data_IF_191068280722
#
_entry.id   IF_191068280722
#
_cell.length_a   1.000
_cell.length_b   1.000
_cell.length_c   1.000
_cell.angle_alpha   90.00
_cell.angle_beta   90.00
_cell.angle_gamma   90.00
#
_symmetry.space_group_name_H-M   'P 1'
#
loop_
_entity.id
_entity.type
_entity.pdbx_description
1 polymer ?
#
# COMPACT_ATOMS: atom_id res chain seq x y z
N UNK A 1 0.24 -11.08 -5.56
CA UNK A 1 -0.11 -9.91 -4.74
C UNK A 1 -0.32 -10.39 -3.13
N UNK A 2 0.37 -11.88 -2.80
CA UNK A 2 -0.25 -12.44 -1.41
C UNK A 2 1.55 -12.26 -0.65
N UNK A 3 2.14 -11.38 -0.57
CA UNK A 3 2.55 -11.01 0.49
C UNK A 3 3.01 -11.51 2.05
N UNK A 4 4.00 -12.27 1.99
CA UNK A 4 4.45 -13.00 3.56
C UNK A 4 5.71 -12.02 4.08
N UNK A 5 6.52 -11.58 3.28
CA UNK A 5 7.14 -10.38 4.07
C UNK A 5 7.53 -9.41 2.94
N UNK A 6 7.34 -8.42 3.86
CA UNK A 6 7.74 -6.82 3.49
C UNK A 6 8.87 -6.20 3.27
N UNK A 7 9.78 -6.48 3.63
CA UNK A 7 10.95 -6.62 3.65
C UNK A 7 12.06 -7.23 3.34
N UNK A 8 11.99 -8.51 2.39
CA UNK A 8 12.77 -9.29 1.76
C UNK A 8 12.59 -9.14 0.62
N UNK A 9 14.03 -9.40 -0.42
CA UNK A 9 13.65 -10.04 -1.45
C UNK A 9 13.01 -11.37 -2.22
N UNK A 10 12.55 -11.66 -2.59
CA UNK A 10 12.23 -13.25 -3.09
C UNK A 10 13.56 -14.02 -2.90
N UNK A 11 14.08 -14.90 -2.66
CA UNK A 11 15.03 -15.59 -2.91
C UNK A 11 15.14 -16.29 -3.99
N UNK A 12 13.90 -16.41 -4.72
CA UNK A 12 13.57 -17.38 -6.09
C UNK A 12 14.01 -16.75 -7.18
N UNK A 13 14.06 -15.01 -7.25
CA UNK A 13 14.26 -14.33 -8.06
C UNK A 13 15.95 -13.67 -8.19
N UNK A 14 16.52 -13.77 -7.03
CA UNK A 14 17.59 -13.85 -6.93
C UNK A 14 18.27 -13.13 -5.41
N UNK A 15 19.40 -12.26 -5.52
CA UNK A 15 19.86 -12.02 -4.16
C UNK A 15 19.48 -9.88 -3.86
N UNK A 16 19.38 -9.55 -2.69
CA UNK A 16 19.53 -8.25 -2.74
C UNK A 16 20.41 -7.59 -3.46
N UNK A 17 21.13 -7.78 -3.24
CA UNK A 17 22.93 -7.28 -3.88
C UNK A 17 22.41 -7.43 -5.45
N UNK A 18 21.50 -8.52 -6.09
CA UNK A 18 21.15 -8.16 -7.64
C UNK A 18 19.95 -7.46 -7.94
N UNK A 19 19.33 -7.13 -7.09
CA UNK A 19 17.97 -6.48 -7.23
C UNK A 19 18.75 -4.79 -7.41
N UNK A 20 19.75 -4.55 -6.45
CA UNK A 20 20.21 -3.60 -6.43
C UNK A 20 21.06 -2.70 -7.69
N UNK A 21 21.58 -4.19 -8.50
CA UNK A 21 22.34 -3.99 -9.79
C UNK A 21 21.51 -3.72 -10.67
N UNK A 22 20.25 -4.29 -10.99
CA UNK A 22 19.30 -4.21 -11.81
C UNK A 22 18.39 -2.91 -11.94
N UNK A 23 18.11 -2.20 -10.51
CA UNK A 23 18.11 -0.68 -10.46
C UNK A 23 18.96 0.13 -10.96
N UNK A 24 19.97 -0.11 -10.41
CA UNK A 24 21.15 0.83 -10.85
C UNK A 24 21.65 0.93 -12.18
N UNK A 25 20.99 -0.49 -13.16
CA UNK A 25 21.33 -0.79 -14.59
C UNK A 25 20.28 -0.06 -15.56
N UNK A 26 18.80 -0.23 -14.73
CA UNK A 26 18.06 0.83 -14.96
C UNK A 26 17.89 2.03 -15.04
N UNK A 27 18.36 2.67 -13.89
CA UNK A 27 18.79 4.17 -14.10
C UNK A 27 20.18 4.38 -15.03
N UNK A 28 21.26 3.36 -15.41
CA UNK A 28 22.09 3.87 -16.17
C UNK A 28 21.66 4.08 -17.83
N UNK A 29 20.72 3.04 -17.75
CA UNK A 29 19.99 3.47 -19.20
C UNK A 29 18.91 4.47 -18.83
N UNK A 30 18.71 5.50 -18.20
CA UNK A 30 17.69 6.58 -17.88
C UNK A 30 16.57 6.18 -17.49
N UNK A 31 15.76 4.90 -17.12
CA UNK A 31 14.74 4.70 -16.90
C UNK A 31 14.77 4.59 -15.14
N UNK A 32 13.13 5.12 -14.94
CA UNK A 32 13.15 4.87 -13.65
C UNK A 32 12.01 3.78 -13.12
N UNK A 33 12.73 2.98 -12.13
CA UNK A 33 11.84 1.95 -11.34
C UNK A 33 10.85 1.78 -10.03
N UNK A 34 9.93 1.59 -10.53
CA UNK A 34 8.99 1.72 -9.70
C UNK A 34 8.68 0.04 -9.28
N UNK A 35 7.97 0.30 -7.85
CA UNK A 35 7.60 -1.25 -7.28
C UNK A 35 6.45 -1.30 -6.91
N UNK A 36 5.64 -2.35 -7.43
CA UNK A 36 4.01 -2.82 -6.97
C UNK A 36 4.31 -2.81 -5.47
N UNK A 37 4.02 -2.11 -4.55
CA UNK A 37 3.77 -2.52 -3.51
C UNK A 37 2.35 -2.73 -2.93
N UNK A 38 2.24 -3.93 -2.08
CA UNK A 38 1.04 -4.43 -1.65
C UNK A 38 0.42 -4.38 -0.26
N UNK A 39 0.05 -2.71 0.07
CA UNK A 39 -0.32 -2.51 1.46
C UNK A 39 -1.68 -2.62 1.69
N UNK A 40 -2.31 -3.10 1.07
CA UNK A 40 -3.70 -3.35 1.01
C UNK A 40 -3.68 -4.19 2.25
N UNK A 41 -3.58 -5.70 1.37
CA UNK A 41 -3.26 -6.68 2.96
C UNK A 41 -2.49 -7.50 2.92
N UNK A 42 -2.40 -8.87 3.58
CA UNK A 42 -1.03 -9.52 3.74
C UNK A 42 -1.84 -11.28 3.20
N UNK A 43 -0.64 -12.06 2.87
CA UNK A 43 -0.69 -13.75 2.79
C UNK A 43 -1.61 -13.76 4.08
N UNK A 44 -2.77 -15.13 3.80
CA UNK A 44 -3.15 -15.69 5.35
C UNK A 44 -2.28 -16.95 5.67
N UNK A 45 -0.92 -16.63 6.12
CA UNK A 45 -0.47 -17.38 6.30
C UNK A 45 0.15 -16.83 8.16
N UNK A 46 -0.28 -18.16 8.81
CA UNK A 46 0.69 -18.04 10.32
C UNK A 46 1.76 -18.81 10.67
N UNK A 47 2.60 -19.23 9.47
CA UNK A 47 4.15 -19.73 9.79
C UNK A 47 5.07 -19.18 9.14
N UNK A 48 4.96 -18.49 8.67
CA UNK A 48 5.65 -17.80 7.44
C UNK A 48 5.42 -16.23 7.01
N UNK A 49 4.32 -15.27 8.10
CA UNK A 49 4.20 -14.33 7.41
C UNK A 49 3.85 -13.57 8.61
N UNK A 50 3.09 -12.38 8.71
CA UNK A 50 2.30 -11.49 9.81
C UNK A 50 1.46 -12.13 10.79
N UNK A 51 0.97 -13.42 10.19
CA UNK A 51 -0.76 -13.82 10.66
C UNK A 51 -1.20 -14.06 12.09
N UNK A 52 0.40 -14.37 12.81
CA UNK A 52 0.63 -14.68 13.84
C UNK A 52 1.90 -14.35 14.28
N UNK A 53 2.64 -13.15 13.60
CA UNK A 53 3.77 -12.38 14.35
C UNK A 53 3.95 -13.06 15.87
N UNK A 54 3.55 -11.99 16.39
CA UNK A 54 3.17 -11.93 17.83
C UNK A 54 3.11 -12.98 18.65
N UNK A 55 2.47 -14.22 18.27
CA UNK A 55 2.03 -15.43 19.24
C UNK A 55 0.29 -14.96 19.20
N UNK A 56 -0.21 -14.03 18.52
CA UNK A 56 -1.62 -13.65 18.34
C UNK A 56 -1.98 -13.12 17.11
N UNK A 57 -3.13 -13.46 16.55
CA UNK A 57 -3.44 -13.03 15.60
C UNK A 57 -4.02 -11.37 14.87
N UNK A 58 -4.02 -10.67 15.40
CA UNK A 58 -4.15 -8.90 16.01
C UNK A 58 -3.50 -8.23 15.52
N UNK A 59 -1.93 -8.48 16.21
CA UNK A 59 -0.63 -7.83 15.98
C UNK A 59 -1.34 -6.55 14.71
N UNK A 60 -1.01 -6.74 13.51
CA UNK A 60 -0.92 -5.62 12.33
C UNK A 60 -2.39 -6.22 12.06
N UNK A 61 -3.42 -6.73 12.10
CA UNK A 61 -4.72 -6.87 11.68
C UNK A 61 -6.13 -6.64 12.06
N UNK A 62 -7.12 -6.36 11.94
CA UNK A 62 -8.07 -6.33 12.40
C UNK A 62 -8.60 -7.44 13.52
N UNK A 63 -9.50 -7.22 14.19
CA UNK A 63 -10.05 -8.43 14.85
C UNK A 63 -11.33 -9.34 14.14
N UNK A 64 -11.91 -10.48 14.60
CA UNK A 64 -12.65 -10.90 14.40
C UNK A 64 -12.97 -10.75 12.89
N UNK A 65 -14.17 -10.72 12.17
CA UNK A 65 -14.53 -10.83 10.80
C UNK A 65 -13.75 -9.54 9.87
N UNK A 66 -13.39 -8.88 10.59
CA UNK A 66 -12.69 -7.87 9.50
C UNK A 66 -11.39 -8.32 9.37
N UNK A 67 -11.22 -9.23 9.86
CA UNK A 67 -9.16 -10.02 9.84
C UNK A 67 -9.30 -10.01 8.04
N UNK A 68 -10.62 -10.99 7.71
CA UNK A 68 -9.90 -11.48 6.84
C UNK A 68 -11.05 -10.46 5.36
N UNK A 69 -10.30 -10.51 4.31
CA UNK A 69 -10.78 -10.00 3.28
C UNK A 69 -12.04 -11.19 2.24
N UNK A 70 -13.24 -10.53 2.43
CA UNK A 70 -13.65 -11.31 1.84
C UNK A 70 -13.76 -12.18 0.50
N UNK A 71 -12.97 -11.38 -0.52
CA UNK A 71 -12.89 -12.11 -2.13
C UNK A 71 -11.70 -12.54 -2.37
N UNK A 72 -10.13 -12.18 -1.22
CA UNK A 72 -9.01 -12.35 -1.90
C UNK A 72 -8.58 -13.21 -1.17
N UNK A 73 -9.23 -14.30 0.49
CA UNK A 73 -8.48 -15.03 1.14
C UNK A 73 -7.17 -14.55 1.69
N UNK A 74 -7.05 -13.09 2.56
CA UNK A 74 -6.41 -12.26 2.50
C UNK A 74 -6.39 -11.57 3.84
N UNK A 75 -5.47 -10.89 4.79
CA UNK A 75 -5.40 -10.11 5.99
C UNK A 75 -5.69 -9.03 5.72
N UNK A 76 -6.23 -8.55 6.48
CA UNK A 76 -6.63 -6.78 6.49
C UNK A 76 -5.86 -6.28 7.09
N UNK A 77 -5.18 -5.35 6.72
CA UNK A 77 -4.45 -4.27 7.77
C UNK A 77 -5.34 -3.81 8.88
N UNK A 78 -5.01 -3.42 9.80
CA UNK A 78 -5.61 -2.30 10.58
C UNK A 78 -4.76 -0.70 10.79
N UNK A 79 -5.47 0.19 10.28
CA UNK A 79 -4.44 1.26 9.87
C UNK A 79 -5.05 1.91 11.21
N UNK A 80 -5.87 1.49 11.86
CA UNK A 80 -5.90 2.61 13.27
C UNK A 80 -4.61 1.93 14.66
N UNK A 81 -3.75 1.06 13.63
CA UNK A 81 -3.01 1.03 14.92
C UNK A 81 -1.56 1.50 14.43
N UNK A 82 -0.94 2.46 15.54
CA UNK A 82 0.22 3.47 15.41
C UNK A 82 1.69 2.10 15.15
N UNK A 83 1.38 0.90 15.28
CA UNK A 83 2.43 -0.09 14.97
C UNK A 83 2.50 -0.37 13.71
N UNK A 84 0.91 -0.55 12.87
CA UNK A 84 1.07 -0.97 11.43
C UNK A 84 1.40 0.47 11.03
N UNK A 85 0.71 1.57 11.25
CA UNK A 85 1.43 2.70 10.50
C UNK A 85 3.11 3.20 10.18
N UNK A 86 3.51 2.96 11.57
CA UNK A 86 4.79 2.73 11.38
C UNK A 86 5.63 1.85 10.80
N UNK A 87 4.95 0.06 10.54
CA UNK A 87 5.61 -0.55 9.82
C UNK A 87 5.68 -0.52 8.17
N UNK A 88 4.25 -0.14 7.74
CA UNK A 88 3.90 0.22 6.47
C UNK A 88 4.68 1.60 5.97
N UNK A 89 5.10 3.06 6.75
CA UNK A 89 5.20 3.73 6.31
C UNK A 89 7.20 3.24 6.16
N UNK A 90 7.69 2.54 7.65
CA UNK A 90 8.96 1.92 7.67
C UNK A 90 9.03 0.96 6.08
N UNK A 91 8.51 0.24 5.70
CA UNK A 91 8.58 -0.37 4.30
C UNK A 91 8.56 0.73 3.14
N UNK A 92 7.44 1.70 2.97
CA UNK A 92 7.83 2.51 1.91
C UNK A 92 9.55 3.31 2.22
N UNK A 93 10.13 3.88 2.92
CA UNK A 93 11.26 4.17 3.31
C UNK A 93 12.46 3.24 2.89
N UNK A 94 12.13 1.70 3.23
CA UNK A 94 13.18 1.07 3.05
C UNK A 94 13.55 0.67 1.73
N UNK A 95 12.36 0.86 0.73
CA UNK A 95 12.33 0.38 -0.93
C UNK A 95 13.10 1.84 -1.50
N UNK A 96 13.06 2.69 -1.07
CA UNK A 96 13.19 3.85 -1.49
C UNK A 96 14.93 4.06 -0.80
N UNK A 97 15.35 3.74 0.24
CA UNK A 97 16.47 4.07 1.00
C UNK A 97 17.59 3.03 0.40
N UNK A 98 17.13 1.80 0.86
CA UNK A 98 18.10 0.48 0.52
C UNK A 98 18.42 0.38 -1.01
N UNK A 99 16.85 0.28 -1.71
CA UNK A 99 17.21 -0.72 -2.90
C UNK A 99 16.93 0.50 -3.85
N UNK A 100 17.01 2.24 -3.64
CA UNK A 100 16.67 3.29 -4.55
C UNK A 100 15.44 3.23 -5.65
N UNK A 101 14.66 2.55 -5.59
CA UNK A 101 13.31 2.35 -6.19
C UNK A 101 13.09 4.46 -6.21
N UNK A 102 11.98 3.96 -7.92
CA UNK A 102 11.89 5.63 -8.00
C UNK A 102 10.53 6.17 -7.63
N UNK A 103 9.65 4.78 -7.28
CA UNK A 103 8.68 5.59 -6.79
C UNK A 103 7.69 4.10 -6.25
N UNK A 104 6.24 4.18 -6.43
CA UNK A 104 5.39 2.94 -6.06
C UNK A 104 4.21 3.13 -6.48
N UNK A 105 3.84 1.98 -7.35
CA UNK A 105 2.17 1.29 -7.52
C UNK A 105 1.53 0.70 -6.59
N UNK A 106 0.43 1.41 -5.61
CA UNK A 106 -0.04 1.11 -4.61
C UNK A 106 -0.95 -0.04 -5.35
N UNK A 107 -1.54 -1.11 -5.05
CA UNK A 107 -2.27 -2.07 -5.01
C UNK A 107 -3.76 -2.14 -4.07
N UNK A 108 -4.50 -2.24 -5.01
CA UNK A 108 -5.64 -2.59 -4.45
C UNK A 108 -6.52 -1.26 -3.30
N UNK A 109 -5.85 -0.24 -3.95
CA UNK A 109 -6.09 1.28 -3.09
C UNK A 109 -7.70 1.55 -2.71
N UNK A 110 -8.85 0.76 -3.60
CA UNK A 110 -10.44 1.07 -3.78
C UNK A 110 -10.79 -0.17 -2.15
N UNK A 111 -9.90 -1.05 -2.38
CA UNK A 111 -10.34 -1.80 -1.34
C UNK A 111 -9.72 -1.82 0.12
N UNK A 112 -9.09 -0.39 0.16
CA UNK A 112 -8.13 -0.05 1.41
C UNK A 112 -9.18 1.18 1.85
N UNK A 113 -9.53 2.05 1.11
CA UNK A 113 -10.47 3.58 1.28
C UNK A 113 -11.96 3.00 2.17
N UNK A 114 -12.73 1.97 1.28
CA UNK A 114 -13.77 1.64 1.99
C UNK A 114 -13.83 0.36 2.38
N UNK A 115 -14.80 0.57 3.34
CA UNK A 115 -15.21 -0.51 4.37
C UNK A 115 -15.64 -1.85 3.95
N UNK A 116 -16.14 -1.42 2.94
CA UNK A 116 -17.23 -2.95 1.76
C UNK A 116 -15.81 -3.54 1.17
N UNK A 117 -14.37 -2.88 0.85
CA UNK A 117 -13.65 -2.98 -0.02
C UNK A 117 -14.23 -3.20 -1.12
N UNK A 118 -15.02 -1.61 -1.45
CA UNK A 118 -15.19 -1.74 -2.92
C UNK A 118 -16.55 -2.74 -3.41
N UNK A 119 -16.62 -3.42 -3.21
CA UNK A 119 -17.61 -4.92 -3.25
C UNK A 119 -18.55 -4.86 -3.68
N UNK A 120 -19.40 -5.33 -4.55
CA UNK A 120 -20.88 -4.89 -4.63
C UNK A 120 -21.30 -3.34 -4.98
N UNK A 121 -20.24 -2.09 -5.38
CA UNK A 121 -20.52 -0.55 -4.97
C UNK A 121 -20.38 0.16 -6.50
N UNK A 122 -21.28 0.53 -7.17
CA UNK A 122 -21.07 1.02 -8.46
C UNK A 122 -21.13 2.49 -7.89
N UNK A 123 -20.06 3.08 -8.16
CA UNK A 123 -18.94 4.60 -7.53
C UNK A 123 -20.13 5.37 -8.73
N UNK A 124 -21.00 5.77 -9.27
CA UNK A 124 -21.96 6.39 -9.76
C UNK A 124 -22.27 8.04 -9.57
N UNK A 125 -21.77 7.96 -8.78
CA UNK A 125 -22.07 9.76 -8.30
C UNK A 125 -21.75 10.09 -7.01
N UNK A 126 -21.44 11.43 -6.56
CA UNK A 126 -21.05 11.81 -5.27
C UNK A 126 -20.80 11.19 -4.02
N UNK A 127 -21.86 10.69 -3.57
CA UNK A 127 -22.90 10.12 -2.28
C UNK A 127 -22.47 9.00 -2.06
N UNK A 128 -21.49 8.23 -3.22
CA UNK A 128 -21.38 6.86 -3.12
C UNK A 128 -19.34 7.29 -2.55
N UNK A 129 -19.05 8.11 -2.86
CA UNK A 129 -18.04 8.50 -1.93
C UNK A 129 -17.77 8.99 -0.61
N UNK A 130 -18.97 9.10 -0.11
CA UNK A 130 -18.77 9.85 1.29
C UNK A 130 -20.54 9.67 1.88
N UNK A 131 -20.35 8.27 2.05
CA UNK A 131 -22.07 7.89 2.78
C UNK A 131 -21.16 6.67 3.96
N UNK A 132 -19.87 7.18 5.07
CA UNK A 132 -19.64 6.24 5.60
C UNK A 132 -19.05 5.27 5.52
N UNK A 133 -19.38 5.15 4.52
CA UNK A 133 -18.66 3.28 3.94
C UNK A 133 -16.84 3.59 4.01
N UNK A 134 -16.46 5.12 4.09
CA UNK A 134 -14.92 5.18 4.02
C UNK A 134 -14.28 4.84 5.54
N UNK A 135 -12.68 4.26 5.04
CA UNK A 135 -12.15 3.94 5.87
C UNK A 135 -11.14 5.03 6.38
N UNK A 136 -11.43 5.72 7.14
CA UNK A 136 -10.43 6.91 7.28
C UNK A 136 -9.21 6.77 8.04
N UNK A 137 -9.25 5.23 8.52
CA UNK A 137 -7.98 5.35 9.20
C UNK A 137 -6.70 4.98 7.54
N UNK A 138 -7.52 3.88 7.11
CA UNK A 138 -7.28 4.10 5.40
C UNK A 138 -6.32 5.27 4.49
N UNK A 139 -7.24 6.24 4.55
CA UNK A 139 -7.36 7.37 3.40
C UNK A 139 -5.49 7.75 4.44
N UNK A 140 -5.93 8.36 5.66
CA UNK A 140 -4.94 8.62 6.67
C UNK A 140 -3.70 8.26 6.65
N UNK A 141 -3.49 6.86 6.57
CA UNK A 141 -2.08 6.22 5.86
C UNK A 141 -2.04 6.63 4.68
N UNK A 142 -2.79 6.31 3.82
CA UNK A 142 -2.30 6.36 2.28
C UNK A 142 -1.72 8.32 2.11
N UNK A 143 -2.44 9.14 2.60
CA UNK A 143 -1.82 10.54 2.89
C UNK A 143 -1.01 10.41 3.48
N UNK A 144 -0.19 10.08 4.50
CA UNK A 144 0.93 10.01 5.30
C UNK A 144 2.31 9.22 4.55
N UNK A 145 1.39 7.79 3.73
CA UNK A 145 2.63 7.32 2.85
C UNK A 145 2.98 8.67 1.42
N UNK A 146 2.20 9.13 1.12
CA UNK A 146 2.03 9.95 0.22
C UNK A 146 3.13 11.23 0.46
N UNK A 147 3.01 11.39 1.73
CA UNK A 147 3.68 12.36 2.06
C UNK A 147 4.92 11.81 2.70
N UNK A 148 5.52 11.08 3.10
CA UNK A 148 6.92 10.57 3.52
C UNK A 148 7.46 10.32 2.28
N UNK A 149 6.90 9.47 1.56
CA UNK A 149 7.31 8.99 0.53
C UNK A 149 8.25 10.37 -0.48
N UNK A 150 7.35 11.25 -0.83
CA UNK A 150 8.06 12.65 -1.44
C UNK A 150 9.12 13.50 -0.33
N UNK A 151 8.65 13.33 0.98
CA UNK A 151 9.88 13.85 1.65
C UNK A 151 11.23 12.94 2.00
N UNK A 152 11.18 11.77 1.79
CA UNK A 152 12.22 10.82 1.39
C UNK A 152 13.46 11.12 0.08
N UNK A 153 12.17 11.29 -0.80
CA UNK A 153 12.66 11.14 -2.37
C UNK A 153 11.96 12.01 -3.15
N UNK A 154 12.32 13.30 -3.24
CA UNK A 154 11.72 14.60 -3.88
C UNK A 154 10.62 14.22 -5.41
N UNK A 155 11.18 13.33 -5.87
CA UNK A 155 10.86 13.16 -7.17
C UNK A 155 10.32 11.82 -7.29
N UNK A 156 10.08 11.14 -6.39
CA UNK A 156 9.53 9.73 -6.54
C UNK A 156 7.91 9.76 -7.40
N UNK A 157 7.92 8.57 -7.36
CA UNK A 157 6.15 8.45 -8.42
C UNK A 157 5.63 8.06 -7.27
N UNK A 158 4.26 8.39 -7.47
CA UNK A 158 3.36 7.13 -6.61
C UNK A 158 2.00 7.23 -7.68
N UNK A 159 1.42 6.49 -7.66
CA UNK A 159 0.97 5.65 -8.38
C UNK A 159 -0.51 5.13 -7.62
N UNK A 160 -1.89 5.42 -7.30
CA UNK A 160 -2.79 4.35 -6.79
C UNK A 160 -3.36 3.67 -8.00
N UNK A 161 -3.37 2.13 -7.75
CA UNK A 161 -4.75 0.70 -8.39
C UNK A 161 -6.16 1.43 -7.91
N UNK A 162 -6.64 2.47 -8.29
CA UNK A 162 -7.84 2.06 -8.13
C UNK A 162 -9.40 2.29 -9.23
N UNK A 163 -10.22 1.57 -8.60
CA UNK A 163 -11.39 1.47 -9.60
C UNK A 163 -12.53 2.24 -9.29
N UNK A 164 -12.18 3.07 -7.61
CA UNK A 164 -13.55 3.87 -7.46
C UNK A 164 -13.56 5.02 -8.29
N UNK A 165 -12.98 5.69 -8.35
CA UNK A 165 -12.69 7.17 -9.22
C UNK A 165 -12.68 8.42 -7.96
N UNK A 166 -12.23 7.81 -6.98
CA UNK A 166 -12.07 8.52 -5.50
C UNK A 166 -12.03 10.07 -5.82
N UNK A 167 -12.81 10.93 -5.89
CA UNK A 167 -12.29 12.87 -5.83
C UNK A 167 -11.45 13.04 -5.37
N UNK A 168 -10.41 13.56 -5.35
CA UNK A 168 -9.40 14.15 -4.48
C UNK A 168 -7.90 13.02 -4.44
N UNK A 169 -8.10 11.73 -5.32
CA UNK A 169 -6.94 10.72 -4.86
C UNK A 169 -5.59 11.42 -5.34
N UNK A 170 -5.64 11.97 -6.57
CA UNK A 170 -4.28 12.36 -7.30
C UNK A 170 -4.50 14.27 -7.31
N UNK A 171 -4.68 14.37 -5.76
CA UNK A 171 -4.72 16.06 -5.49
C UNK A 171 -3.33 15.75 -4.43
N UNK A 172 -2.99 17.17 -4.95
CA UNK A 172 -1.90 17.68 -3.47
C UNK A 172 -2.40 17.82 -2.14
N UNK A 173 -1.59 17.45 -1.24
CA UNK A 173 -2.24 16.91 0.08
C UNK A 173 -3.14 18.44 0.55
N UNK A 174 -2.15 19.63 0.16
CA UNK A 174 -2.30 20.89 0.66
C UNK A 174 -3.64 21.62 0.07
N UNK A 175 -4.33 20.67 -1.16
CA UNK A 175 -5.32 21.02 -1.39
C UNK A 175 -6.67 20.43 -1.01
N UNK A 176 -6.06 19.20 -0.15
CA UNK A 176 -7.22 18.46 0.61
C UNK A 176 -6.99 16.68 -0.01
N UNK A 177 -6.24 16.95 -0.86
CA UNK A 177 -6.19 15.42 -1.34
C UNK A 177 -5.12 14.82 -0.75
N UNK A 178 -5.39 13.66 -1.40
CA UNK A 178 -4.38 12.34 -0.82
C UNK A 178 -2.98 12.15 -1.47
N UNK A 179 -2.59 12.92 -1.90
CA UNK A 179 -1.27 13.30 -2.59
C UNK A 179 -0.56 12.16 -3.76
N UNK A 180 -0.92 11.35 -4.25
CA UNK A 180 -0.80 10.99 -5.62
C UNK A 180 -0.61 11.32 -6.29
N UNK A 181 0.29 10.90 -7.16
CA UNK A 181 0.67 11.86 -8.81
C UNK A 181 -0.21 11.45 -9.82
N UNK A 182 -0.26 9.70 -9.76
CA UNK A 182 -0.72 9.42 -10.64
C UNK A 182 -2.45 8.30 -10.07
N UNK A 183 -2.91 8.25 -11.13
CA UNK A 183 -4.17 6.95 -10.63
C UNK A 183 -4.45 6.31 -11.62
N UNK A 184 -4.27 4.86 -11.67
CA UNK A 184 -4.73 3.34 -12.63
C UNK A 184 -6.00 3.12 -12.48
N UNK A 185 -6.30 2.55 -13.19
CA UNK A 185 -8.17 2.06 -13.33
C UNK A 185 -7.64 0.22 -14.15
#
# INVERSE_FOLDING_TARGET
YHVSNFFAVSSRQGTPEELKHLIADAHAYGMDVIMDIVHSHAVKNALEGLGNFDGTPYQYFHDGPKREHPAWDSLCFNYGKDEVLHFLLSNCKYWLDVYDFDGFRFDGVTSMMYKSHGLGEDFVDYSCYYNGNEDGDAICYLTLANKLIHEVKKNAITIAEDMSGMPGLACPIKDGGMGFDYRLA
#
